data_IF_451124908694
#
_entry.id   IF_451124908694
#
_cell.length_a   1.000
_cell.length_b   1.000
_cell.length_c   1.000
_cell.angle_alpha   90.00
_cell.angle_beta   90.00
_cell.angle_gamma   90.00
#
_symmetry.space_group_name_H-M   'P 1'
#
loop_
_entity.id
_entity.type
_entity.pdbx_description
1 polymer ?
#
# COMPACT_ATOMS: atom_id res chain seq x y z
N UNK A 1 -21.35 -4.23 5.95
CA UNK A 1 -20.22 -5.21 5.58
C UNK A 1 -18.32 -4.15 5.23
N UNK A 2 -17.38 -4.20 5.98
CA UNK A 2 -16.30 -3.58 5.97
C UNK A 2 -15.62 -3.70 4.54
N UNK A 3 -15.46 -2.42 4.15
CA UNK A 3 -14.52 -2.20 3.18
C UNK A 3 -13.87 -2.98 3.11
N UNK A 4 -12.75 -2.21 1.60
CA UNK A 4 -11.18 -2.32 1.64
C UNK A 4 -9.95 -1.80 2.42
N UNK A 5 -9.60 -2.64 3.02
CA UNK A 5 -8.72 -2.37 4.03
C UNK A 5 -8.97 -2.44 5.39
N UNK A 6 -10.62 -3.06 5.64
CA UNK A 6 -11.20 -3.38 7.63
C UNK A 6 -10.52 -5.12 7.19
N UNK A 7 -9.66 -5.41 6.79
CA UNK A 7 -8.89 -6.61 7.28
C UNK A 7 -8.03 -6.48 8.53
N UNK A 8 -8.01 -7.59 9.02
CA UNK A 8 -7.91 -7.82 10.77
C UNK A 8 -6.22 -6.95 11.01
N UNK A 9 -6.51 -6.03 11.87
CA UNK A 9 -4.80 -5.62 12.14
C UNK A 9 -4.01 -5.89 12.46
N UNK A 10 -3.27 -6.43 11.25
CA UNK A 10 -1.87 -7.03 12.01
C UNK A 10 -1.29 -6.46 13.41
N UNK A 11 -0.65 -7.64 13.66
CA UNK A 11 0.37 -6.29 14.78
C UNK A 11 1.54 -5.46 14.40
N UNK A 12 1.57 -5.43 13.22
CA UNK A 12 2.26 -4.38 12.37
C UNK A 12 1.85 -3.30 11.67
N UNK A 13 2.21 -1.73 11.75
CA UNK A 13 1.04 -0.81 11.16
C UNK A 13 1.09 -1.24 9.46
N UNK A 14 0.01 -0.81 8.96
CA UNK A 14 -0.19 -1.25 7.23
C UNK A 14 0.96 -0.11 6.83
N UNK A 15 1.37 0.09 5.87
CA UNK A 15 2.19 0.45 4.82
C UNK A 15 0.85 1.90 4.31
N UNK A 16 0.04 0.88 4.00
CA UNK A 16 -1.05 1.98 3.20
C UNK A 16 -1.53 2.88 4.20
N UNK A 17 -1.64 2.65 5.12
CA UNK A 17 -2.06 3.80 6.36
C UNK A 17 -1.26 4.79 6.95
N UNK A 18 -0.14 4.28 6.61
CA UNK A 18 1.12 5.33 6.81
C UNK A 18 1.23 6.15 5.94
N UNK A 19 1.61 7.48 6.17
CA UNK A 19 2.32 8.75 5.02
C UNK A 19 3.72 7.99 5.08
N UNK A 20 3.54 8.08 3.09
CA UNK A 20 4.81 7.93 3.08
C UNK A 20 5.51 8.78 1.77
N UNK A 21 6.76 8.96 1.60
CA UNK A 21 7.37 9.72 1.11
C UNK A 21 7.58 8.92 -0.52
N UNK A 22 7.23 8.47 -1.74
CA UNK A 22 7.93 7.66 -2.61
C UNK A 22 8.86 8.83 -3.59
N UNK A 23 10.06 8.29 -3.72
CA UNK A 23 11.09 9.16 -4.63
C UNK A 23 10.48 9.28 -6.02
N UNK A 24 9.72 7.94 -6.47
CA UNK A 24 9.60 7.92 -7.82
C UNK A 24 8.41 9.08 -8.11
N UNK A 25 7.42 9.26 -7.20
CA UNK A 25 7.01 10.65 -7.33
C UNK A 25 7.29 11.38 -7.35
N UNK A 26 8.21 11.89 -6.54
CA UNK A 26 8.96 13.17 -5.91
C UNK A 26 9.88 13.22 -7.49
N UNK A 27 10.32 12.56 -7.79
CA UNK A 27 11.33 12.60 -9.00
C UNK A 27 10.34 12.90 -10.29
N UNK A 28 9.34 12.58 -10.08
CA UNK A 28 8.32 12.42 -11.54
C UNK A 28 7.81 14.15 -11.30
N UNK A 29 7.52 14.70 -10.03
CA UNK A 29 6.95 15.78 -9.72
C UNK A 29 8.47 17.06 -9.85
N UNK A 30 9.37 16.54 -10.33
CA UNK A 30 9.97 17.28 -10.20
C UNK A 30 10.92 17.86 -8.87
N UNK A 31 10.15 17.37 -7.97
CA UNK A 31 11.21 17.84 -6.67
C UNK A 31 12.56 17.25 -6.44
N UNK A 32 13.17 16.38 -6.94
CA UNK A 32 14.22 15.86 -6.80
C UNK A 32 15.68 16.75 -7.42
N UNK A 33 15.01 18.26 -8.46
CA UNK A 33 16.26 18.76 -9.13
C UNK A 33 17.03 19.27 -8.11
N UNK A 34 18.28 19.71 -8.38
CA UNK A 34 19.35 20.28 -7.44
C UNK A 34 18.68 21.52 -7.33
N UNK A 35 18.60 22.04 -5.75
CA UNK A 35 18.53 24.06 -5.41
C UNK A 35 17.12 23.69 -5.10
N UNK A 36 15.82 22.59 -5.79
CA UNK A 36 14.64 22.91 -5.77
C UNK A 36 13.99 22.78 -4.13
N UNK A 37 13.68 23.76 -3.75
CA UNK A 37 12.79 23.67 -2.15
C UNK A 37 11.18 23.80 -2.88
N UNK A 38 10.54 23.18 -1.82
CA UNK A 38 8.90 23.54 -1.51
C UNK A 38 8.52 22.72 -0.26
N UNK A 39 7.19 22.59 -0.81
CA UNK A 39 6.60 21.24 0.27
C UNK A 39 5.91 19.92 -0.26
N UNK A 40 5.84 18.85 0.49
CA UNK A 40 5.70 17.66 0.19
C UNK A 40 4.13 17.60 0.70
N UNK A 41 2.82 17.55 -0.05
CA UNK A 41 1.63 17.81 0.42
C UNK A 41 0.61 16.15 0.14
N UNK A 42 0.16 15.67 1.74
CA UNK A 42 -0.24 14.56 1.52
C UNK A 42 -1.97 15.24 1.59
N UNK A 43 -2.67 14.20 0.66
CA UNK A 43 -4.44 14.61 0.34
C UNK A 43 -4.94 13.32 0.69
N UNK A 44 -6.45 13.45 0.81
CA UNK A 44 -7.40 12.58 1.08
C UNK A 44 -8.49 13.00 0.48
N UNK A 45 -9.59 12.35 -0.11
CA UNK A 45 -10.21 12.92 -0.60
C UNK A 45 -10.33 14.64 -1.27
N UNK A 46 -9.17 15.12 -2.00
CA UNK A 46 -9.05 16.46 -2.18
C UNK A 46 -8.93 17.15 -0.72
N UNK A 47 -8.68 16.60 0.26
CA UNK A 47 -8.65 17.27 1.33
C UNK A 47 -6.74 16.89 1.84
N UNK A 48 -6.46 18.35 2.71
CA UNK A 48 -4.93 17.96 2.85
C UNK A 48 -4.89 17.50 4.10
N UNK A 49 -4.59 16.18 4.49
CA UNK A 49 -3.87 15.90 5.84
C UNK A 49 -2.68 16.04 6.50
N UNK A 50 -1.79 16.41 5.89
CA UNK A 50 -0.62 16.88 6.18
C UNK A 50 0.62 17.70 5.42
N UNK A 51 1.62 18.24 5.23
CA UNK A 51 2.64 18.75 5.27
C UNK A 51 3.83 18.87 5.75
N UNK A 52 4.81 18.63 4.45
CA UNK A 52 6.16 18.84 5.21
C UNK A 52 7.18 19.89 4.18
N UNK A 53 8.13 20.37 4.56
CA UNK A 53 8.90 21.11 4.13
C UNK A 53 10.04 19.94 3.24
N UNK A 54 10.86 20.48 1.81
CA UNK A 54 11.48 19.82 1.51
C UNK A 54 12.46 20.66 0.74
N UNK A 55 14.02 20.19 0.44
CA UNK A 55 15.10 21.09 0.28
C UNK A 55 15.45 19.68 -0.66
N UNK A 56 15.98 20.38 -1.64
CA UNK A 56 17.08 19.25 -2.82
C UNK A 56 18.45 19.49 -2.60
N UNK A 57 19.27 18.70 -2.88
CA UNK A 57 20.77 19.09 -3.12
C UNK A 57 21.51 17.73 -3.80
N UNK A 58 22.55 17.81 -4.49
CA UNK A 58 22.82 16.81 -5.08
C UNK A 58 22.60 15.41 -4.74
N UNK A 59 22.95 14.95 -3.55
CA UNK A 59 22.74 13.87 -3.66
C UNK A 59 22.03 13.68 -2.35
N UNK A 60 21.25 14.31 -1.54
CA UNK A 60 20.64 14.51 -0.71
C UNK A 60 19.04 15.23 -0.76
N UNK A 61 18.28 14.60 -0.42
CA UNK A 61 16.65 15.24 0.02
C UNK A 61 16.60 14.91 1.24
N UNK A 62 16.49 17.02 1.75
CA UNK A 62 16.81 17.47 2.87
C UNK A 62 14.72 17.90 3.33
N UNK A 63 14.68 16.81 4.39
CA UNK A 63 13.37 17.12 4.94
C UNK A 63 13.37 17.82 5.77
N UNK A 64 12.32 19.01 6.22
CA UNK A 64 12.25 20.17 6.86
C UNK A 64 10.61 20.38 7.65
N UNK A 65 10.45 19.52 8.65
CA UNK A 65 8.99 19.23 9.36
C UNK A 65 8.80 19.16 11.04
N UNK A 66 7.94 19.62 11.33
CA UNK A 66 7.82 19.31 13.12
C UNK A 66 7.02 18.44 13.43
N UNK A 67 7.48 17.48 14.56
CA UNK A 67 6.82 16.20 15.37
C UNK A 67 6.40 16.36 16.42
N UNK A 68 5.30 16.19 16.74
CA UNK A 68 5.04 15.90 18.41
C UNK A 68 4.75 14.23 18.77
N UNK A 69 5.83 13.94 19.58
CA UNK A 69 5.79 12.61 20.16
C UNK A 69 4.98 12.63 21.51
N UNK A 70 3.93 11.69 21.63
CA UNK A 70 3.33 11.09 22.98
C UNK A 70 2.98 12.09 23.57
N UNK A 71 2.56 13.30 22.72
CA UNK A 71 1.66 14.80 23.67
C UNK A 71 3.25 15.79 24.27
N UNK A 72 4.08 15.56 23.87
CA UNK A 72 4.97 16.39 24.44
C UNK A 72 5.11 17.94 23.32
N UNK A 73 6.23 18.31 23.21
CA UNK A 73 6.26 19.87 22.91
C UNK A 73 6.76 19.34 21.17
N UNK A 74 6.50 20.58 20.47
CA UNK A 74 6.52 20.33 18.86
C UNK A 74 7.86 20.56 18.70
N UNK A 75 8.81 19.23 18.12
CA UNK A 75 9.89 19.61 17.78
C UNK A 75 10.02 19.95 16.54
N UNK A 76 11.18 20.59 15.93
CA UNK A 76 11.30 21.24 14.59
C UNK A 76 12.62 20.19 14.34
N UNK A 77 12.16 19.53 13.20
CA UNK A 77 13.31 18.18 12.67
C UNK A 77 13.86 18.45 11.20
N UNK A 78 14.64 18.32 10.95
CA UNK A 78 15.58 18.69 9.67
C UNK A 78 16.27 17.34 9.46
N UNK A 79 15.83 16.43 8.61
CA UNK A 79 16.13 15.32 8.08
C UNK A 79 17.19 15.46 6.53
N UNK A 80 18.43 15.12 6.72
CA UNK A 80 18.75 14.83 5.09
C UNK A 80 18.58 13.31 5.22
N UNK A 81 17.82 13.33 3.80
CA UNK A 81 18.34 11.78 3.25
C UNK A 81 18.73 11.63 2.16
N UNK A 82 19.79 10.09 2.22
CA UNK A 82 21.14 10.24 0.99
C UNK A 82 20.21 10.34 -0.50
N UNK A 83 20.41 10.57 -1.89
CA UNK A 83 19.67 9.92 -3.16
C UNK A 83 20.97 8.69 -3.71
N UNK A 84 20.02 7.66 -4.26
CA UNK A 84 20.74 7.23 -4.88
C UNK A 84 20.22 6.63 -6.16
N UNK A 85 20.88 6.79 -7.46
CA UNK A 85 20.44 6.62 -9.00
C UNK A 85 20.84 4.86 -9.16
N UNK A 86 19.97 4.19 -9.91
CA UNK A 86 20.12 3.21 -10.90
C UNK A 86 19.98 3.49 -12.37
N UNK A 87 20.63 3.43 -13.30
CA UNK A 87 20.59 3.86 -15.05
C UNK A 87 19.34 2.64 -15.55
N UNK A 88 18.59 2.97 -16.31
CA UNK A 88 17.64 2.06 -16.81
C UNK A 88 17.92 1.94 -18.11
N UNK A 89 17.56 1.23 -18.72
CA UNK A 89 17.53 0.26 -19.93
C UNK A 89 17.43 1.76 -21.38
N UNK A 90 16.97 2.32 -20.78
CA UNK A 90 15.77 3.70 -22.27
C UNK A 90 16.59 5.30 -21.64
N UNK A 91 17.87 5.22 -20.84
CA UNK A 91 18.53 6.38 -20.47
C UNK A 91 18.13 7.04 -19.67
N UNK A 92 16.95 6.69 -18.82
CA UNK A 92 16.06 7.53 -17.37
C UNK A 92 17.35 7.01 -16.71
N UNK A 93 17.19 7.62 -15.38
CA UNK A 93 17.62 7.12 -13.80
C UNK A 93 16.51 7.25 -13.04
N UNK A 94 16.83 6.01 -12.71
CA UNK A 94 15.47 5.48 -11.54
C UNK A 94 15.98 5.79 -9.75
N UNK A 95 15.57 7.02 -9.00
CA UNK A 95 16.23 7.24 -7.98
C UNK A 95 16.00 6.42 -6.81
N UNK A 96 16.36 6.08 -5.62
CA UNK A 96 16.16 5.78 -4.35
C UNK A 96 16.72 6.55 -3.42
N UNK A 97 16.18 6.12 -2.29
CA UNK A 97 16.21 6.83 -0.69
C UNK A 97 17.11 5.58 -0.96
N UNK A 98 18.36 6.28 0.47
CA UNK A 98 19.03 5.30 1.26
C UNK A 98 18.09 5.79 2.81
N UNK A 99 17.96 4.96 3.32
CA UNK A 99 17.47 4.27 4.57
C UNK A 99 18.46 5.39 5.48
N UNK A 100 18.20 6.59 6.32
CA UNK A 100 18.74 6.86 6.97
C UNK A 100 18.81 6.53 8.69
N UNK A 101 17.92 5.16 9.14
CA UNK A 101 17.82 4.99 9.99
C UNK A 101 19.06 4.04 10.85
N UNK A 102 19.22 4.22 12.05
CA UNK A 102 20.18 3.49 12.94
C UNK A 102 19.90 2.81 13.76
N UNK A 103 19.88 1.47 13.70
CA UNK A 103 18.62 0.42 14.41
C UNK A 103 19.79 -0.61 15.01
N UNK A 104 19.62 -0.76 16.70
CA UNK A 104 20.77 -1.51 17.50
C UNK A 104 21.75 -0.82 17.52
N UNK A 105 22.74 0.49 17.52
CA UNK A 105 23.50 0.82 16.92
C UNK A 105 24.19 0.33 15.49
N UNK A 106 23.50 -0.01 14.26
CA UNK A 106 23.27 -0.21 13.02
C UNK A 106 23.34 0.37 12.15
N UNK A 107 23.61 1.49 11.34
CA UNK A 107 23.03 2.37 10.20
C UNK A 107 22.18 0.77 9.20
N UNK A 108 21.03 0.92 8.89
CA UNK A 108 20.65 0.75 7.69
C UNK A 108 20.98 0.45 6.75
N UNK A 109 20.99 1.29 5.72
CA UNK A 109 21.95 1.90 5.01
C UNK A 109 21.13 1.39 3.33
N UNK A 110 20.20 0.77 3.77
CA UNK A 110 19.46 0.25 2.46
C UNK A 110 18.76 1.17 1.78
N UNK A 111 18.59 0.64 0.41
CA UNK A 111 18.46 1.17 -0.86
C UNK A 111 16.78 0.98 -0.75
N UNK A 112 16.24 1.74 -0.62
CA UNK A 112 14.53 1.84 -0.95
C UNK A 112 13.73 2.96 -1.70
N UNK A 113 12.54 2.52 -2.25
CA UNK A 113 11.52 3.73 -3.16
C UNK A 113 10.59 4.59 -2.18
N UNK A 114 10.49 3.67 -0.61
CA UNK A 114 9.81 4.28 -0.17
C UNK A 114 10.44 4.64 1.45
N UNK A 115 9.92 5.78 2.25
CA UNK A 115 10.03 6.14 3.62
C UNK A 115 8.82 6.32 3.84
N UNK A 116 8.54 6.01 5.23
CA UNK A 116 7.28 6.33 5.87
C UNK A 116 7.58 6.75 7.23
N UNK A 117 6.33 7.12 7.60
CA UNK A 117 6.57 8.33 9.11
C UNK A 117 5.76 7.39 9.40
N UNK A 118 6.75 7.33 10.88
CA UNK A 118 6.66 5.55 11.75
C UNK A 118 7.02 6.29 13.05
N UNK A 119 7.45 7.68 13.61
CA UNK A 119 7.98 8.26 14.39
C UNK A 119 8.29 9.28 14.41
N UNK A 120 9.53 9.93 15.02
CA UNK A 120 10.50 10.60 15.04
C UNK A 120 10.63 11.29 13.64
N UNK A 121 11.02 10.56 12.88
CA UNK A 121 12.05 10.45 11.83
C UNK A 121 10.88 9.67 10.50
N UNK A 122 11.45 9.99 8.59
CA UNK A 122 10.91 9.22 7.85
C UNK A 122 12.18 8.24 7.85
N UNK A 123 11.65 7.01 7.87
CA UNK A 123 12.77 5.80 7.49
C UNK A 123 12.04 4.50 6.78
N UNK A 124 12.41 3.81 6.39
CA UNK A 124 12.03 2.55 5.28
C UNK A 124 11.18 1.67 6.00
N UNK A 125 10.60 1.20 5.58
CA UNK A 125 9.38 -0.25 6.08
C UNK A 125 10.22 -1.26 7.15
N UNK A 126 11.35 -1.60 6.91
CA UNK A 126 12.03 -2.50 7.62
C UNK A 126 12.67 -2.11 9.02
N UNK A 127 12.69 -0.79 9.13
CA UNK A 127 13.06 0.04 10.39
C UNK A 127 12.19 -0.12 11.23
N UNK A 128 10.53 0.33 10.36
CA UNK A 128 9.58 0.38 11.37
C UNK A 128 8.53 -0.58 11.34
N UNK A 129 9.05 -1.89 10.87
CA UNK A 129 8.41 -2.95 10.84
C UNK A 129 6.97 -2.68 10.12
N UNK A 130 6.89 -1.81 9.30
CA UNK A 130 5.74 -2.20 8.14
C UNK A 130 5.70 -2.89 7.78
N UNK A 131 3.83 -3.26 7.47
CA UNK A 131 3.66 -4.33 6.47
C UNK A 131 2.82 -3.97 5.38
N UNK A 132 2.70 -4.65 4.06
CA UNK A 132 1.63 -4.18 3.24
C UNK A 132 0.79 -4.78 3.95
N UNK A 133 -0.75 -4.35 3.73
CA UNK A 133 -1.89 -4.91 3.86
C UNK A 133 -1.40 -6.56 3.40
N UNK A 134 -1.78 -6.29 1.95
CA UNK A 134 -1.15 -8.05 1.58
C UNK A 134 -0.68 -9.27 2.00
N UNK A 135 0.24 -8.66 2.99
CA UNK A 135 0.92 -9.50 3.91
C UNK A 135 0.44 -10.28 4.94
N UNK A 136 -0.77 -9.23 6.05
CA UNK A 136 -1.81 -10.00 7.10
C UNK A 136 -3.35 -9.92 6.43
N UNK A 137 -3.44 -10.56 4.96
CA UNK A 137 -4.39 -10.24 4.63
C UNK A 137 -4.88 -12.13 4.74
N UNK A 138 -6.18 -12.20 4.98
CA UNK A 138 -6.50 -13.86 5.16
C UNK A 138 -7.20 -14.20 3.86
N UNK A 139 -6.68 -15.44 3.54
CA UNK A 139 -6.85 -16.41 2.50
C UNK A 139 -8.44 -15.97 1.63
N UNK A 140 -9.13 -16.23 2.74
CA UNK A 140 -10.71 -15.44 1.74
C UNK A 140 -10.72 -14.24 1.38
N UNK A 141 -10.00 -13.14 1.98
CA UNK A 141 -9.75 -11.69 1.23
C UNK A 141 -9.06 -11.47 0.16
N UNK A 142 -7.87 -12.27 0.04
CA UNK A 142 -7.21 -12.72 -1.09
C UNK A 142 -7.93 -13.42 -2.28
N UNK A 143 -8.49 -14.06 -2.02
CA UNK A 143 -10.06 -14.62 -3.13
C UNK A 143 -10.41 -13.75 -3.65
N UNK A 144 -11.24 -12.68 -2.48
CA UNK A 144 -12.28 -11.86 -3.16
C UNK A 144 -11.58 -10.61 -4.05
N UNK A 145 -10.29 -10.24 -3.05
CA UNK A 145 -9.29 -9.53 -4.37
C UNK A 145 -9.03 -9.95 -5.54
N UNK A 146 -8.67 -11.26 -5.72
CA UNK A 146 -8.78 -11.97 -7.20
C UNK A 146 -9.65 -12.00 -8.32
N UNK A 147 -11.07 -11.99 -7.20
CA UNK A 147 -12.32 -11.87 -7.89
C UNK A 147 -12.55 -10.87 -9.19
N UNK A 148 -12.37 -9.89 -7.86
CA UNK A 148 -12.34 -8.06 -7.94
C UNK A 148 -11.22 -7.50 -9.35
N UNK A 149 -10.41 -8.16 -9.12
CA UNK A 149 -9.32 -7.96 -10.59
C UNK A 149 -10.23 -8.14 -11.62
N UNK A 150 -10.47 -9.31 -11.90
CA UNK A 150 -11.02 -10.20 -13.01
C UNK A 150 -12.19 -9.48 -12.98
N UNK A 151 -13.29 -8.77 -12.45
CA UNK A 151 -14.70 -8.00 -12.32
C UNK A 151 -14.14 -6.51 -12.85
N UNK A 152 -12.91 -5.84 -12.64
CA UNK A 152 -12.51 -4.19 -13.09
C UNK A 152 -11.87 -5.23 -14.62
N UNK A 153 -10.86 -5.86 -14.84
CA UNK A 153 -10.60 -6.50 -16.34
C UNK A 153 -12.34 -6.56 -17.19
N UNK A 154 -12.93 -7.29 -16.82
CA UNK A 154 -14.15 -7.15 -17.30
C UNK A 154 -14.98 -5.99 -17.71
N UNK A 155 -14.36 -4.64 -16.87
CA UNK A 155 -14.81 -3.47 -16.90
C UNK A 155 -16.58 -3.75 -16.37
N UNK A 156 -16.38 -4.20 -15.00
CA UNK A 156 -17.33 -4.14 -14.19
C UNK A 156 -16.69 -3.23 -12.90
N UNK A 157 -18.11 -3.63 -11.92
CA UNK A 157 -17.64 -3.16 -10.62
C UNK A 157 -17.05 -4.07 -9.40
N UNK A 158 -16.15 -3.84 -8.48
CA UNK A 158 -15.96 -5.09 -7.54
C UNK A 158 -16.94 -5.11 -6.57
N UNK A 159 -16.84 -6.51 -6.01
CA UNK A 159 -17.71 -6.45 -5.22
C UNK A 159 -18.60 -7.71 -5.66
N UNK A 160 -18.90 -8.59 -4.88
CA UNK A 160 -19.72 -10.10 -5.10
C UNK A 160 -21.41 -9.80 -5.45
N UNK A 161 -22.06 -8.08 -4.77
CA UNK A 161 -23.16 -7.92 -4.87
C UNK A 161 -23.48 -7.32 -6.05
N UNK A 162 -22.65 -7.05 -6.94
CA UNK A 162 -22.51 -6.81 -8.39
C UNK A 162 -22.54 -7.98 -9.47
N UNK A 163 -23.35 -7.38 -10.37
CA UNK A 163 -23.18 -8.49 -11.09
C UNK A 163 -22.12 -9.00 -12.50
N UNK A 164 -21.39 -9.99 -12.95
CA UNK A 164 -20.48 -9.85 -13.40
C UNK A 164 -20.58 -9.41 -15.16
N UNK A 165 -19.68 -8.27 -15.25
CA UNK A 165 -19.91 -7.41 -16.51
C UNK A 165 -20.07 -8.24 -17.82
N UNK A 166 -20.47 -7.94 -18.81
CA UNK A 166 -20.92 -9.27 -20.12
C UNK A 166 -19.68 -8.36 -20.73
N UNK A 167 -19.23 -9.24 -21.78
CA UNK A 167 -18.09 -9.90 -22.59
C UNK A 167 -17.83 -8.66 -23.19
N UNK A 168 -16.78 -7.72 -22.81
CA UNK A 168 -15.73 -6.64 -23.32
C UNK A 168 -15.88 -6.74 -24.71
N UNK A 169 -15.90 -6.08 -25.95
CA UNK A 169 -15.66 -6.22 -27.61
C UNK A 169 -13.85 -6.25 -27.66
N UNK A 170 -13.96 -7.30 -28.92
CA UNK A 170 -12.20 -7.66 -28.63
C UNK A 170 -11.82 -9.05 -28.00
N UNK A 171 -12.86 -9.17 -26.92
CA UNK A 171 -11.88 -10.31 -26.04
C UNK A 171 -12.49 -11.56 -26.58
N UNK A 172 -11.89 -12.73 -26.56
CA UNK A 172 -12.34 -13.99 -27.35
C UNK A 172 -13.24 -14.70 -25.90
N UNK A 173 -14.57 -15.45 -26.37
CA UNK A 173 -15.58 -15.82 -25.69
C UNK A 173 -15.31 -16.89 -24.71
N UNK A 174 -13.81 -17.73 -25.11
CA UNK A 174 -12.73 -18.80 -23.89
C UNK A 174 -12.25 -17.98 -23.09
N UNK A 175 -12.08 -16.76 -23.39
CA UNK A 175 -11.14 -15.77 -22.33
C UNK A 175 -12.18 -15.03 -21.31
N UNK A 176 -13.60 -14.93 -21.59
CA UNK A 176 -14.23 -14.75 -21.00
C UNK A 176 -14.68 -15.12 -20.24
N UNK A 177 -15.38 -16.32 -20.71
CA UNK A 177 -15.76 -17.61 -20.07
C UNK A 177 -14.80 -18.13 -18.91
N UNK A 178 -13.51 -18.43 -19.13
CA UNK A 178 -12.26 -18.27 -17.86
C UNK A 178 -12.67 -17.52 -17.30
N UNK A 179 -12.42 -16.36 -16.93
CA UNK A 179 -12.96 -15.15 -16.00
C UNK A 179 -13.48 -15.16 -15.41
N UNK A 180 -14.51 -15.47 -16.22
CA UNK A 180 -16.33 -15.82 -15.38
C UNK A 180 -16.35 -16.71 -14.24
N UNK A 181 -15.81 -18.22 -14.75
CA UNK A 181 -15.81 -19.29 -14.09
C UNK A 181 -14.75 -18.69 -12.50
N UNK A 182 -13.52 -18.29 -13.33
CA UNK A 182 -12.57 -18.26 -12.33
C UNK A 182 -13.11 -17.45 -10.90
N UNK A 183 -14.03 -15.87 -11.23
CA UNK A 183 -14.62 -15.15 -10.51
C UNK A 183 -16.02 -15.72 -9.54
N UNK A 184 -16.62 -16.79 -10.24
CA UNK A 184 -17.54 -17.44 -9.71
C UNK A 184 -16.39 -18.43 -8.44
N UNK A 185 -15.55 -19.42 -9.03
CA UNK A 185 -14.67 -20.07 -8.26
C UNK A 185 -13.75 -19.32 -6.78
N UNK A 186 -13.69 -18.10 -6.76
CA UNK A 186 -12.66 -17.30 -6.09
C UNK A 186 -13.83 -16.71 -5.05
N UNK A 187 -14.82 -16.74 -5.49
CA UNK A 187 -16.04 -15.73 -4.33
C UNK A 187 -16.43 -17.13 -4.01
N UNK A 188 -16.88 -18.29 -4.37
CA UNK A 188 -17.19 -19.89 -3.22
C UNK A 188 -16.16 -19.94 -2.19
N UNK A 189 -14.94 -19.92 -2.98
CA UNK A 189 -13.59 -20.42 -2.01
C UNK A 189 -13.64 -19.42 -0.79
N UNK A 190 -14.06 -17.92 -1.26
CA UNK A 190 -13.88 -17.11 0.15
C UNK A 190 -14.98 -17.03 1.11
N UNK A 191 -15.63 -17.47 0.44
CA UNK A 191 -17.14 -18.22 1.25
C UNK A 191 -16.67 -19.38 2.04
N UNK A 192 -17.03 -20.29 1.65
CA UNK A 192 -16.37 -21.55 2.03
C UNK A 192 -15.05 -21.24 3.34
N UNK A 193 -14.34 -20.42 3.01
CA UNK A 193 -13.11 -20.18 3.69
C UNK A 193 -13.18 -19.09 5.12
N UNK A 194 -14.21 -18.32 4.57
CA UNK A 194 -14.80 -17.33 5.43
C UNK A 194 -15.60 -18.11 6.66
N UNK A 195 -16.56 -18.94 6.10
CA UNK A 195 -17.39 -19.69 7.15
C UNK A 195 -16.87 -21.00 8.15
N UNK A 196 -15.83 -21.49 7.52
CA UNK A 196 -15.08 -22.41 8.15
C UNK A 196 -14.45 -21.58 9.03
N UNK A 197 -13.91 -20.31 8.91
CA UNK A 197 -12.97 -19.44 9.87
C UNK A 197 -14.06 -19.36 11.66
N UNK A 198 -15.08 -18.58 10.81
CA UNK A 198 -16.56 -18.63 12.08
C UNK A 198 -17.51 -19.69 12.36
N UNK A 199 -16.83 -21.25 12.40
CA UNK A 199 -16.95 -22.20 12.54
C UNK A 199 -18.04 -22.47 13.91
N UNK A 200 -16.93 -21.94 15.04
CA UNK A 200 -17.29 -21.48 16.28
C UNK A 200 -18.41 -20.89 16.53
N UNK A 201 -18.93 -19.58 15.90
CA UNK A 201 -20.05 -18.79 15.67
C UNK A 201 -21.44 -19.48 15.01
N UNK A 202 -21.75 -20.72 14.51
CA UNK A 202 -22.67 -21.47 13.82
C UNK A 202 -22.66 -22.74 15.07
N UNK A 203 -24.27 -22.79 14.81
CA UNK A 203 -24.47 -24.48 15.19
C UNK A 203 -24.47 -25.35 14.21
N UNK A 204 -24.30 -26.61 14.51
CA UNK A 204 -23.68 -27.90 13.39
C UNK A 204 -24.70 -27.55 12.15
N UNK A 205 -25.81 -27.21 12.74
CA UNK A 205 -27.46 -27.27 11.18
C UNK A 205 -27.39 -26.32 10.24
N UNK A 206 -26.31 -24.98 11.00
CA UNK A 206 -26.22 -23.32 10.12
C UNK A 206 -25.11 -24.01 9.41
N UNK A 207 -24.11 -24.71 9.77
CA UNK A 207 -22.69 -24.64 9.48
C UNK A 207 -22.79 -25.75 8.21
N UNK A 208 -23.51 -26.94 8.14
CA UNK A 208 -23.67 -28.07 7.43
C UNK A 208 -24.43 -27.60 6.09
N UNK A 209 -25.53 -26.50 6.10
CA UNK A 209 -26.26 -25.74 5.17
C UNK A 209 -25.59 -24.73 4.39
N UNK A 210 -23.99 -24.56 4.83
CA UNK A 210 -23.29 -23.47 3.88
C UNK A 210 -22.21 -24.34 2.56
N UNK A 211 -22.06 -25.58 3.47
CA UNK A 211 -21.32 -26.75 2.34
C UNK A 211 -21.70 -28.09 1.43
N UNK A 212 -23.39 -27.63 1.65
CA UNK A 212 -24.13 -28.93 1.00
C UNK A 212 -24.52 -28.03 -0.89
#
# INVERSE_FOLDING_TARGET
>A
MGGYGSGRPGHRQNAEDCRSLDVNRLHREGCLEPGKTGNWVWSRDGREIARIGYRSEDDRFVLNYRVRLYGGDWESIKQPTRLTYTPCNFGNKRPYFICPAVVNGRACGRRVGKLFSGGRYFLCRHCYNVAYTSQSEPRYDRMLRRANKLRVELGGEPGTAHWIAPKPKGMWQRTYQRKRFEIQWCEDQANRLFISRFRQLLSEDEFQTFFD
#
